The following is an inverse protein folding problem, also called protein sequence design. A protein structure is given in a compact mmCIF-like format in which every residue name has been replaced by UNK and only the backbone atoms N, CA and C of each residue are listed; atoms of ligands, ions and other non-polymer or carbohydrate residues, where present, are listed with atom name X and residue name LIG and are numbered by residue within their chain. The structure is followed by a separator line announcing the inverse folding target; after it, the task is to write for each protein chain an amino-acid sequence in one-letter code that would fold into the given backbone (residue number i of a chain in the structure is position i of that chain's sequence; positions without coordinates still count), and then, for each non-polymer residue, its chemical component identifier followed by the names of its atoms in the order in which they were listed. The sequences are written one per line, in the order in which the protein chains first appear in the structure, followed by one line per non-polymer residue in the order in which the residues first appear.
data_IF_132571405804
#
_entry.id   IF_132571405804
#
_cell.length_a   1.000
_cell.length_b   1.000
_cell.length_c   1.000
_cell.angle_alpha   90.00
_cell.angle_beta   90.00
_cell.angle_gamma   90.00
#
_symmetry.space_group_name_H-M   'P 1'
#
loop_
_entity.id
_entity.type
_entity.pdbx_description
1 polymer ?
#
# COMPACT_ATOMS: atom_id res chain seq x y z
N UNK A 1 -0.81 -21.50 6.54
CA UNK A 1 -0.34 -20.15 6.85
C UNK A 1 -0.92 -18.67 6.37
N UNK A 2 -0.91 -18.03 7.20
CA UNK A 2 -2.27 -17.06 7.03
C UNK A 2 -1.67 -15.80 6.25
N UNK A 3 -2.03 -15.49 4.65
CA UNK A 3 -1.54 -14.16 4.35
C UNK A 3 -2.05 -12.70 4.47
N UNK A 4 -1.65 -12.09 5.07
CA UNK A 4 -2.48 -10.88 5.30
C UNK A 4 -2.61 -9.65 4.24
N UNK A 5 -3.44 -8.89 4.62
CA UNK A 5 -3.47 -7.69 3.11
C UNK A 5 -3.66 -6.87 3.69
N UNK A 6 -3.40 -6.02 3.31
CA UNK A 6 -3.47 -3.99 3.51
C UNK A 6 -4.15 -3.36 2.69
N UNK A 7 -5.58 -3.02 3.17
CA UNK A 7 -6.72 -2.53 2.30
C UNK A 7 -6.48 -1.07 1.98
N UNK A 8 -5.85 -0.78 0.45
CA UNK A 8 -5.91 0.99 0.81
C UNK A 8 -6.49 1.50 -0.47
N UNK A 9 -7.12 2.62 -0.63
CA UNK A 9 -7.55 3.84 -1.49
C UNK A 9 -6.60 4.00 -2.87
N UNK A 10 -6.91 3.61 -4.05
CA UNK A 10 -6.11 3.51 -5.03
C UNK A 10 -7.12 4.24 -6.02
N UNK A 11 -6.92 5.95 -5.91
CA UNK A 11 -7.73 6.22 -7.42
C UNK A 11 -9.18 6.12 -7.28
N UNK A 12 -9.95 6.48 -6.00
CA UNK A 12 -11.43 5.78 -5.95
C UNK A 12 -11.50 4.43 -5.51
N UNK A 13 -10.23 3.57 -5.88
CA UNK A 13 -10.92 2.22 -5.76
C UNK A 13 -10.52 1.40 -4.66
N UNK A 14 -10.87 0.72 -3.93
CA UNK A 14 -10.12 -0.05 -2.43
C UNK A 14 -9.64 -1.18 -3.32
N UNK A 15 -8.27 -1.03 -2.74
CA UNK A 15 -7.46 -2.35 -3.35
C UNK A 15 -6.70 -3.05 -2.26
N UNK A 16 -6.89 -4.52 -2.11
CA UNK A 16 -5.99 -4.80 -0.91
C UNK A 16 -4.52 -5.47 -1.42
N UNK A 17 -3.36 -5.08 -1.04
CA UNK A 17 -1.91 -5.23 -1.56
C UNK A 17 -1.73 -6.46 -0.34
N UNK A 18 -0.89 -7.24 -0.66
CA UNK A 18 -0.64 -8.71 0.57
C UNK A 18 1.15 -7.91 0.49
N UNK A 19 0.76 -7.62 2.54
CA UNK A 19 1.72 -6.90 3.12
C UNK A 19 3.42 -7.68 3.14
N UNK A 20 3.33 -9.09 2.66
CA UNK A 20 4.33 -9.60 1.90
C UNK A 20 5.26 -8.83 1.28
N UNK A 21 4.55 -8.27 0.01
CA UNK A 21 4.90 -7.43 -1.37
C UNK A 21 5.46 -6.74 -0.93
N UNK A 22 5.21 -5.62 0.68
CA UNK A 22 5.31 -4.17 0.91
C UNK A 22 6.80 -4.39 1.32
N UNK A 23 7.51 -3.32 0.81
CA UNK A 23 9.01 -2.93 1.43
C UNK A 23 8.64 -2.64 2.47
N UNK A 24 7.94 -0.97 2.19
CA UNK A 24 8.20 0.16 3.06
C UNK A 24 6.94 0.61 2.62
N UNK A 25 6.50 2.04 3.66
CA UNK A 25 5.17 2.64 3.37
C UNK A 25 6.00 3.76 3.98
N UNK A 26 5.97 5.17 3.19
CA UNK A 26 6.01 6.38 3.76
C UNK A 26 4.56 6.98 4.14
N UNK A 27 4.27 8.24 5.70
CA UNK A 27 3.42 8.81 5.77
C UNK A 27 3.76 9.84 5.74
N UNK A 28 2.96 10.93 4.97
CA UNK A 28 2.67 12.40 5.28
C UNK A 28 1.23 12.71 5.76
N UNK A 29 1.32 14.06 5.67
CA UNK A 29 -0.13 14.62 5.98
C UNK A 29 -1.62 13.96 5.83
N UNK A 30 -1.72 13.56 4.47
CA UNK A 30 -3.16 13.30 3.59
C UNK A 30 -2.95 12.43 2.89
N UNK A 31 -1.16 11.79 2.91
CA UNK A 31 -1.34 10.58 2.02
C UNK A 31 -0.49 9.52 2.69
N UNK A 32 -0.31 8.57 1.84
CA UNK A 32 0.27 7.22 2.26
C UNK A 32 0.71 6.89 1.07
N UNK A 33 2.67 6.83 0.75
CA UNK A 33 3.11 5.91 -0.28
C UNK A 33 3.56 4.71 0.17
N UNK A 34 3.08 3.61 -0.29
CA UNK A 34 3.29 2.29 -0.65
C UNK A 34 4.59 1.79 -1.77
N UNK A 35 6.08 1.60 -0.88
CA UNK A 35 6.90 0.91 -1.91
C UNK A 35 7.01 -0.39 -1.87
N UNK A 36 6.46 -1.05 -3.01
CA UNK A 36 6.20 -2.68 -3.20
C UNK A 36 7.84 -3.05 -3.74
N UNK A 37 7.85 -4.68 -2.85
CA UNK A 37 9.38 -5.29 -3.37
C UNK A 37 9.88 -5.12 -4.88
N UNK A 38 8.92 -5.20 -5.63
CA UNK A 38 9.08 -5.42 -7.34
C UNK A 38 9.47 -4.13 -7.57
N UNK A 39 9.51 -2.79 -6.98
CA UNK A 39 10.03 -1.89 -7.63
C UNK A 39 8.61 -0.66 -7.14
N UNK A 40 7.64 -1.12 -7.90
CA UNK A 40 6.26 -0.31 -7.64
C UNK A 40 6.27 0.21 -6.51
N UNK A 41 5.09 1.45 -6.63
CA UNK A 41 4.86 2.47 -5.71
C UNK A 41 3.06 2.95 -5.60
N UNK A 42 2.30 2.66 -4.47
CA UNK A 42 1.49 2.99 -4.38
C UNK A 42 1.48 4.45 -3.94
N UNK A 43 0.47 5.79 -4.52
CA UNK A 43 0.14 6.63 -3.60
C UNK A 43 -1.23 6.85 -3.27
N UNK A 44 -1.27 6.75 -1.81
CA UNK A 44 -2.85 6.68 -1.23
C UNK A 44 -3.14 7.66 -0.36
N UNK A 45 -4.18 7.75 -0.87
CA UNK A 45 -5.11 9.33 0.33
C UNK A 45 -5.90 8.61 1.38
N UNK A 46 -5.10 9.32 2.46
CA UNK A 46 -5.61 9.17 3.62
C UNK A 46 -6.86 9.87 4.07
#
# INVERSE_FOLDING_TARGET
MQQEFITVTFNRTKIAIPRADILYAIMSDDHCTIHMLDGGAYRCRM
#
